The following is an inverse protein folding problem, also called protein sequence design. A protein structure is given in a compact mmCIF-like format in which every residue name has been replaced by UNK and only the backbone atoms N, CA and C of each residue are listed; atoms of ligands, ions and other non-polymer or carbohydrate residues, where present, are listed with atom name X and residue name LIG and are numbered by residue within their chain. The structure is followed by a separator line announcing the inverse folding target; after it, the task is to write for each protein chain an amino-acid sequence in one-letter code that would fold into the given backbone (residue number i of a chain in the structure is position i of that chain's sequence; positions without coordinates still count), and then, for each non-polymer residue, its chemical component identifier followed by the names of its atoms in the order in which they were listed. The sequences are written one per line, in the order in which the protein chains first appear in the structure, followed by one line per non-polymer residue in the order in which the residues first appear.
data_IF_062085662742
#
_entry.id   IF_062085662742
#
_cell.length_a   1.000
_cell.length_b   1.000
_cell.length_c   1.000
_cell.angle_alpha   90.00
_cell.angle_beta   90.00
_cell.angle_gamma   90.00
#
_symmetry.space_group_name_H-M   'P 1'
#
loop_
_entity.id
_entity.type
_entity.pdbx_description
1 polymer ?
#
# COMPACT_ATOMS: atom_id res chain seq x y z
N UNK A 1 23.09 23.85 -4.40
CA UNK A 1 22.49 23.98 -2.89
C UNK A 1 22.52 22.69 -2.34
N UNK A 2 23.23 21.82 -1.90
CA UNK A 2 23.04 20.65 -1.72
C UNK A 2 22.78 20.56 -0.06
N UNK A 3 21.34 19.98 0.01
CA UNK A 3 20.23 19.94 1.02
C UNK A 3 20.85 18.70 1.57
N UNK A 4 22.03 18.46 2.40
CA UNK A 4 22.65 17.23 3.33
C UNK A 4 21.84 17.13 4.53
N UNK A 5 21.63 16.32 4.59
CA UNK A 5 20.67 16.16 5.86
C UNK A 5 22.07 15.27 7.22
N UNK A 6 22.11 15.50 8.26
CA UNK A 6 23.36 15.43 9.06
C UNK A 6 23.07 13.96 9.19
N UNK A 7 23.80 12.97 9.97
CA UNK A 7 23.70 11.79 10.27
C UNK A 7 22.70 11.47 11.05
N UNK A 8 22.93 12.68 12.16
CA UNK A 8 21.99 12.52 13.56
C UNK A 8 20.38 12.54 12.87
N UNK A 9 19.98 13.22 11.33
CA UNK A 9 18.53 13.77 11.24
C UNK A 9 18.47 12.51 9.88
N UNK A 10 19.02 11.54 9.69
CA UNK A 10 18.92 10.69 8.84
C UNK A 10 18.63 8.93 9.83
N UNK A 11 19.73 8.93 11.08
CA UNK A 11 19.00 8.03 12.28
C UNK A 11 17.62 8.68 12.63
N UNK A 12 17.31 9.80 12.51
CA UNK A 12 15.76 10.14 13.38
C UNK A 12 14.69 9.91 12.40
N UNK A 13 14.53 9.93 11.10
CA UNK A 13 13.89 9.20 9.81
C UNK A 13 13.64 8.07 9.64
N UNK A 14 14.55 7.29 9.94
CA UNK A 14 14.51 6.21 9.75
C UNK A 14 14.10 5.75 11.53
N UNK A 15 14.55 5.67 12.74
CA UNK A 15 13.62 5.45 13.71
C UNK A 15 12.35 5.96 13.28
N UNK A 16 11.87 7.09 12.89
CA UNK A 16 10.17 7.74 12.88
C UNK A 16 9.78 6.67 12.21
N UNK A 17 10.18 6.25 10.60
CA UNK A 17 9.73 5.35 9.79
C UNK A 17 9.27 3.77 10.40
N UNK A 18 10.35 3.42 11.02
CA UNK A 18 10.76 2.18 12.02
C UNK A 18 9.24 2.06 12.64
N UNK A 19 9.21 2.74 13.31
CA UNK A 19 8.50 3.15 14.44
C UNK A 19 6.80 3.35 13.93
N UNK A 20 6.39 4.15 12.60
CA UNK A 20 5.20 4.25 12.27
C UNK A 20 5.01 2.63 11.27
N UNK A 21 5.83 2.07 10.88
CA UNK A 21 5.56 0.35 10.26
C UNK A 21 5.03 -0.29 11.46
N UNK A 22 5.68 -0.08 12.06
CA UNK A 22 5.39 -0.94 13.32
C UNK A 22 3.81 -0.57 13.79
N UNK A 23 3.30 0.32 14.27
CA UNK A 23 2.54 0.98 14.66
C UNK A 23 1.22 0.43 13.70
N UNK A 24 1.58 0.37 12.24
CA UNK A 24 0.70 0.75 11.41
C UNK A 24 0.25 -0.66 10.90
N UNK A 25 1.50 -1.92 11.02
CA UNK A 25 1.33 -3.54 11.33
C UNK A 25 0.82 -3.73 12.24
N UNK A 26 0.57 -3.35 13.72
CA UNK A 26 -0.05 -3.61 14.55
C UNK A 26 -1.97 -3.29 14.81
N UNK A 27 -2.18 -2.82 14.00
CA UNK A 27 -3.01 -1.84 13.67
C UNK A 27 -3.83 -2.52 11.94
N UNK A 28 -2.72 -3.10 11.52
CA UNK A 28 -3.43 -4.15 10.45
C UNK A 28 -3.77 -5.37 10.78
N UNK A 29 -3.40 -5.87 12.32
CA UNK A 29 -3.50 -7.05 12.19
C UNK A 29 -5.21 -6.79 13.34
N UNK A 30 -5.33 -6.08 13.94
CA UNK A 30 -6.44 -5.94 14.89
C UNK A 30 -7.51 -5.85 13.71
N UNK A 31 -7.19 -4.85 13.30
CA UNK A 31 -8.03 -4.54 10.97
C UNK A 31 -8.24 -5.73 10.81
N UNK A 32 -7.95 -6.75 10.30
CA UNK A 32 -7.70 -8.15 10.18
C UNK A 32 -8.77 -9.04 11.05
N UNK A 33 -8.29 -8.89 12.52
CA UNK A 33 -8.70 -9.69 13.20
C UNK A 33 -10.34 -8.99 13.34
N UNK A 34 -10.59 -7.83 13.09
CA UNK A 34 -12.20 -7.23 13.43
C UNK A 34 -13.02 -7.79 12.00
N UNK A 35 -12.40 -8.22 10.85
CA UNK A 35 -12.58 -8.00 10.04
C UNK A 35 -13.04 -9.56 9.69
N UNK A 36 -12.32 -10.11 10.44
CA UNK A 36 -12.95 -11.61 10.21
C UNK A 36 -13.67 -11.78 11.18
N UNK A 37 -13.90 -11.56 12.46
CA UNK A 37 -14.26 -11.87 13.66
C UNK A 37 -15.55 -11.24 13.63
N UNK A 38 -15.61 -10.12 13.17
CA UNK A 38 -16.92 -9.24 13.36
C UNK A 38 -18.12 -8.98 12.02
N UNK A 39 -17.42 -9.53 10.98
CA UNK A 39 -18.48 -9.46 9.96
C UNK A 39 -19.21 -10.33 9.82
N UNK A 40 -20.82 -9.99 9.79
CA UNK A 40 -21.36 -10.74 9.83
C UNK A 40 -21.79 -12.30 8.19
N UNK A 41 -21.91 -13.83 8.67
CA UNK A 41 -21.76 -14.56 7.81
C UNK A 41 -22.69 -13.71 6.27
N UNK A 42 -23.42 -13.21 6.51
CA UNK A 42 -24.54 -12.32 5.12
C UNK A 42 -23.64 -11.86 4.04
N UNK A 43 -22.78 -11.51 4.51
CA UNK A 43 -21.78 -10.27 4.19
C UNK A 43 -20.77 -10.78 3.56
N UNK A 44 -20.90 -12.12 3.64
CA UNK A 44 -19.18 -13.10 3.59
C UNK A 44 -18.03 -12.78 1.89
N UNK A 45 -19.42 -12.28 1.06
CA UNK A 45 -18.32 -11.84 -0.24
C UNK A 45 -17.77 -10.50 -0.10
N UNK A 46 -18.69 -9.54 0.75
CA UNK A 46 -18.02 -8.09 0.64
C UNK A 46 -16.44 -8.23 1.93
N UNK A 47 -17.20 -9.35 2.68
CA UNK A 47 -15.18 -9.96 3.57
C UNK A 47 -14.20 -10.39 2.69
N UNK A 48 -14.48 -10.88 1.66
CA UNK A 48 -13.37 -11.29 1.26
C UNK A 48 -12.78 -10.60 0.13
N UNK A 49 -13.15 -9.60 -0.36
CA UNK A 49 -12.96 -7.90 -1.25
C UNK A 49 -12.24 -7.14 0.39
N UNK A 50 -12.49 -6.92 1.41
CA UNK A 50 -12.30 -6.30 2.24
C UNK A 50 -10.52 -7.06 3.12
N UNK A 51 -10.38 -8.43 2.98
CA UNK A 51 -9.87 -8.87 3.28
C UNK A 51 -8.58 -8.91 2.97
N UNK A 52 -8.76 -8.81 1.12
CA UNK A 52 -8.03 -8.24 0.17
C UNK A 52 -7.16 -7.19 0.36
N UNK A 53 -7.91 -6.14 -0.18
CA UNK A 53 -7.81 -5.22 -0.02
C UNK A 53 -6.56 -4.97 1.21
N UNK A 54 -7.04 -5.33 2.60
CA UNK A 54 -6.18 -5.33 3.80
C UNK A 54 -5.36 -5.90 3.72
N UNK A 55 -5.24 -7.28 3.17
CA UNK A 55 -3.69 -7.57 2.83
C UNK A 55 -3.05 -7.04 1.34
N UNK A 56 -3.24 -6.22 0.63
CA UNK A 56 -2.86 -5.66 -0.18
C UNK A 56 -1.96 -4.11 0.32
N UNK A 57 -2.56 -3.67 1.88
CA UNK A 57 -2.42 -2.29 1.94
C UNK A 57 -1.10 -3.08 2.68
N UNK A 58 -1.12 -4.26 3.59
CA UNK A 58 -0.23 -4.38 4.44
C UNK A 58 1.30 -4.86 3.62
N UNK A 59 1.03 -5.34 2.29
CA UNK A 59 2.33 -5.35 1.40
C UNK A 59 3.09 -3.89 1.24
N UNK A 60 2.21 -3.16 0.90
CA UNK A 60 1.83 -1.79 -0.03
C UNK A 60 2.86 -0.86 1.13
N UNK A 61 2.52 -1.29 2.72
CA UNK A 61 3.31 -0.99 4.03
C UNK A 61 4.84 -1.35 3.80
N UNK A 62 4.68 -2.97 4.39
CA UNK A 62 5.97 -4.02 4.18
C UNK A 62 6.98 -2.85 2.75
N UNK A 63 6.76 -2.75 1.97
CA UNK A 63 7.10 -2.03 0.51
C UNK A 63 8.06 -0.85 0.47
N UNK A 64 6.59 0.15 1.23
CA UNK A 64 7.46 1.33 1.53
C UNK A 64 8.05 1.33 2.67
N UNK A 65 8.15 0.85 3.72
CA UNK A 65 8.40 0.98 5.24
C UNK A 65 10.20 -0.19 4.82
N UNK A 66 10.47 -0.86 4.47
CA UNK A 66 11.60 -1.63 4.58
C UNK A 66 12.14 -1.31 2.76
N UNK A 67 11.31 -1.47 1.66
CA UNK A 67 11.96 -1.51 0.57
C UNK A 67 12.46 -0.05 0.18
N UNK A 68 11.32 0.75 -0.02
CA UNK A 68 11.59 2.39 0.13
C UNK A 68 12.67 2.94 0.71
N UNK A 69 12.01 3.02 1.71
CA UNK A 69 13.05 3.50 2.97
C UNK A 69 14.32 3.93 2.83
N UNK A 70 14.98 3.04 2.05
CA UNK A 70 16.65 3.31 1.76
C UNK A 70 17.06 4.09 0.31
N UNK A 71 15.69 4.79 0.23
CA UNK A 71 16.22 5.18 -1.25
C UNK A 71 16.07 6.98 -1.27
N UNK A 72 15.12 7.47 -0.71
CA UNK A 72 15.26 8.71 -0.65
C UNK A 72 16.30 9.14 -0.03
N UNK A 73 16.75 8.59 1.23
CA UNK A 73 17.93 9.01 1.98
C UNK A 73 19.28 8.87 1.60
N UNK A 74 19.30 7.94 0.70
CA UNK A 74 20.93 7.69 0.21
C UNK A 74 20.66 8.67 -1.27
N UNK A 75 19.77 9.74 -1.82
CA UNK A 75 21.04 10.54 -3.35
C UNK A 75 21.93 11.22 -2.51
N UNK A 76 22.47 11.24 -1.57
CA UNK A 76 23.84 11.66 -1.26
C UNK A 76 24.89 11.00 -2.17
N UNK A 77 24.79 9.54 -2.17
CA UNK A 77 25.86 8.88 -2.82
C UNK A 77 25.43 9.38 -4.38
N UNK A 78 24.60 9.68 -4.35
CA UNK A 78 24.41 9.99 -6.22
C UNK A 78 24.82 10.79 -6.78
N UNK A 79 25.16 12.05 -6.15
CA UNK A 79 25.69 13.46 -5.98
C UNK A 79 27.19 13.59 -6.06
N UNK A 80 27.88 12.67 -5.35
CA UNK A 80 28.85 13.17 -4.96
C UNK A 80 29.99 11.91 -6.06
N UNK A 81 29.21 10.73 -6.51
CA UNK A 81 29.71 9.75 -7.37
C UNK A 81 28.90 9.79 -9.02
N UNK A 82 30.19 10.91 -9.13
CA UNK A 82 29.57 11.22 -11.16
C UNK A 82 29.78 10.28 -12.01
N UNK A 83 29.88 8.96 -12.02
CA UNK A 83 29.41 7.53 -12.74
C UNK A 83 28.41 6.96 -12.13
N UNK A 84 27.42 7.15 -12.15
CA UNK A 84 25.96 6.45 -11.94
C UNK A 84 25.88 5.14 -12.52
N UNK A 85 25.93 4.29 -11.90
CA UNK A 85 25.84 2.46 -12.33
C UNK A 85 23.96 2.57 -12.86
N UNK A 86 23.87 2.47 -14.46
CA UNK A 86 22.47 2.56 -14.47
C UNK A 86 22.04 1.32 -13.77
N UNK A 87 22.33 0.55 -13.20
CA UNK A 87 21.62 -0.14 -12.41
C UNK A 87 21.04 -0.01 -11.19
N UNK A 88 21.49 1.09 -11.08
CA UNK A 88 20.74 1.58 -9.52
C UNK A 88 19.39 2.23 -9.70
N UNK A 89 19.27 3.24 -11.08
CA UNK A 89 18.01 4.11 -11.85
C UNK A 89 17.29 2.64 -12.21
N UNK A 90 17.53 1.55 -12.50
CA UNK A 90 16.65 0.79 -13.06
C UNK A 90 16.40 0.27 -11.88
N UNK A 91 16.58 -0.22 -11.15
CA UNK A 91 16.48 -0.75 -9.56
C UNK A 91 15.24 -0.02 -8.80
N UNK A 92 15.59 1.33 -8.53
CA UNK A 92 14.72 2.35 -8.50
C UNK A 92 13.40 2.07 -8.87
N UNK A 93 13.52 2.35 -10.53
CA UNK A 93 12.39 2.79 -11.13
C UNK A 93 11.27 1.38 -11.36
N UNK A 94 12.31 0.28 -11.13
CA UNK A 94 11.61 -0.99 -11.37
C UNK A 94 10.65 -0.85 -9.63
N UNK A 95 11.30 -0.22 -8.27
CA UNK A 95 10.44 -0.31 -7.31
C UNK A 95 9.30 0.05 -6.87
N UNK A 96 9.45 1.28 -7.31
CA UNK A 96 8.36 2.69 -8.11
C UNK A 96 7.26 1.67 -8.36
N UNK A 97 7.67 1.08 -9.83
CA UNK A 97 6.91 0.73 -10.93
C UNK A 97 5.93 -0.37 -9.70
N UNK A 98 6.31 -1.10 -8.98
CA UNK A 98 5.80 -2.39 -7.86
C UNK A 98 5.06 -1.49 -7.01
N UNK A 99 5.55 -0.02 -6.60
CA UNK A 99 4.69 0.70 -5.34
C UNK A 99 3.22 1.20 -6.25
N UNK A 100 3.83 1.51 -7.37
CA UNK A 100 2.66 1.99 -8.24
C UNK A 100 1.19 1.15 -8.71
N UNK A 101 1.65 0.08 -9.46
CA UNK A 101 0.74 -1.02 -9.08
C UNK A 101 0.13 -1.27 -8.22
N UNK A 102 0.97 -1.54 -6.90
CA UNK A 102 0.06 -2.12 -6.09
C UNK A 102 -0.69 -1.13 -5.40
N UNK A 103 -0.17 0.03 -5.61
CA UNK A 103 -1.63 1.22 -5.47
C UNK A 103 -2.86 1.22 -6.32
N UNK A 104 -2.16 0.98 -7.39
CA UNK A 104 -3.43 0.77 -8.52
C UNK A 104 -4.18 -0.18 -8.25
N UNK A 105 -3.85 -1.57 -8.16
CA UNK A 105 -4.68 -2.83 -7.85
C UNK A 105 -5.22 -2.10 -6.31
N UNK A 106 -5.14 -2.05 -5.57
CA UNK A 106 -5.75 -1.66 -3.87
C UNK A 106 -7.14 -0.74 -4.89
N UNK A 107 -6.68 0.32 -5.37
CA UNK A 107 -7.80 1.35 -5.51
C UNK A 107 -8.91 0.58 -6.97
N UNK A 108 -8.73 -0.30 -7.75
CA UNK A 108 -9.59 -0.79 -8.47
C UNK A 108 -10.34 -1.86 -7.24
N UNK A 109 -8.95 -3.20 -6.12
CA UNK A 109 -10.28 -3.62 -5.47
C UNK A 109 -11.11 -2.41 -4.70
N UNK A 110 -11.12 -1.38 -4.05
CA UNK A 110 -11.82 -0.48 -3.63
C UNK A 110 -13.36 -0.26 -4.55
N UNK A 111 -12.69 -0.27 -5.92
CA UNK A 111 -13.79 0.16 -6.66
C UNK A 111 -15.02 -0.85 -6.71
N UNK A 112 -14.33 -2.19 -7.37
CA UNK A 112 -15.22 -3.05 -7.34
C UNK A 112 -15.98 -3.33 -6.11
N UNK A 113 -15.48 -3.71 -4.83
CA UNK A 113 -16.12 -3.84 -3.53
C UNK A 113 -17.04 -2.77 -3.50
N UNK A 114 -16.91 -1.11 -3.86
CA UNK A 114 -18.31 -0.37 -4.29
C UNK A 114 -19.18 -0.95 -5.12
N UNK A 115 -19.03 -1.32 -6.22
CA UNK A 115 -19.84 -1.68 -7.38
C UNK A 115 -20.52 -2.84 -6.20
N UNK A 116 -19.96 -3.75 -6.07
CA UNK A 116 -20.35 -5.31 -6.07
C UNK A 116 -21.29 -4.85 -4.22
N UNK A 117 -20.87 -3.64 -3.88
CA UNK A 117 -21.79 -3.62 -2.46
C UNK A 117 -23.18 -2.74 -3.06
N UNK A 118 -22.81 -1.75 -4.22
CA UNK A 118 -24.37 -0.99 -4.57
C UNK A 118 -25.07 -2.03 -5.48
N UNK A 119 -24.70 -2.85 -6.60
CA UNK A 119 -25.20 -4.02 -6.77
C UNK A 119 -26.17 -4.71 -5.72
N UNK A 120 -25.87 -5.13 -4.45
CA UNK A 120 -26.29 -5.92 -3.66
C UNK A 120 -27.48 -5.28 -3.36
N UNK A 121 -27.73 -4.04 -3.43
CA UNK A 121 -28.71 -3.10 -2.69
C UNK A 121 -29.57 -2.85 -3.78
N UNK A 122 -29.08 -2.83 -5.17
CA UNK A 122 -30.38 -2.28 -5.94
C UNK A 122 -31.68 -3.29 -6.46
N UNK A 123 -32.88 -2.97 -6.54
CA UNK A 123 -33.94 -3.26 -7.10
C UNK A 123 -33.49 -3.86 -8.54
N UNK A 124 -34.26 -5.29 -8.60
CA UNK A 124 -34.16 -5.86 -10.04
C UNK A 124 -35.08 -4.59 -10.85
N UNK A 125 -34.56 -5.40 -11.97
CA UNK A 125 -34.91 -4.27 -13.56
C UNK A 125 -34.64 -2.53 -13.59
N UNK A 126 -33.64 -1.98 -12.13
CA UNK A 126 -33.24 -1.27 -12.19
C UNK A 126 -32.23 -0.89 -13.34
N UNK A 127 -31.80 0.00 -14.00
CA UNK A 127 -31.16 0.68 -15.61
C UNK A 127 -29.40 0.24 -14.98
N UNK A 128 -29.01 0.99 -13.68
CA UNK A 128 -28.14 0.29 -12.99
C UNK A 128 -27.66 -0.88 -12.17
N UNK A 129 -28.31 -2.04 -12.33
CA UNK A 129 -28.22 -3.28 -11.80
C UNK A 129 -27.49 -4.12 -13.01
N UNK A 130 -26.15 -4.61 -12.91
CA UNK A 130 -25.81 -5.35 -13.83
C UNK A 130 -26.39 -6.91 -13.97
N UNK A 131 -26.41 -7.53 -15.12
CA UNK A 131 -27.32 -8.97 -15.41
C UNK A 131 -26.57 -10.14 -14.65
N UNK A 132 -25.18 -9.37 -14.63
CA UNK A 132 -24.13 -10.84 -14.39
C UNK A 132 -23.60 -11.12 -12.94
N UNK A 133 -24.58 -10.48 -12.26
CA UNK A 133 -23.93 -11.10 -10.40
C UNK A 133 -25.60 -12.06 -10.23
#
# INVERSE_FOLDING_TARGET
MGIFLTLEDQERIFTTLRITLFFSLFLHAIAAICLVKQTPPNQATIRNYLIYIQFLLVVNDINLGILFEPIPLFPVFAGIFNKFSVKFVIEYLLLQGVTELIIANIGVSIIVCIIFRHQSIMPEGHMFKLDTV
#
